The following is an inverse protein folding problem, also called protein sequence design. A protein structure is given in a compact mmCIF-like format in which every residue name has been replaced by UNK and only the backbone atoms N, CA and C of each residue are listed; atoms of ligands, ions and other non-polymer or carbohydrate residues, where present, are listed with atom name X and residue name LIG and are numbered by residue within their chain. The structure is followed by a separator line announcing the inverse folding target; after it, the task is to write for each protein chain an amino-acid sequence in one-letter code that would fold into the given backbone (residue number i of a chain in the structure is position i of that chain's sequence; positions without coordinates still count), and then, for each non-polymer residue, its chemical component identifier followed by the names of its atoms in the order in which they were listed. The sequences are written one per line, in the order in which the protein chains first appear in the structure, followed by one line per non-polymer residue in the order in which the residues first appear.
data_IF_459696265931
#
_entry.id   IF_459696265931
#
_cell.length_a   1.000
_cell.length_b   1.000
_cell.length_c   1.000
_cell.angle_alpha   90.00
_cell.angle_beta   90.00
_cell.angle_gamma   90.00
#
_symmetry.space_group_name_H-M   'P 1'
#
loop_
_entity.id
_entity.type
_entity.pdbx_description
1 polymer ?
#
# COMPACT_ATOMS: atom_id res chain seq x y z
N UNK A 1 -33.05 14.11 -5.01
CA UNK A 1 -32.42 15.14 -3.63
C UNK A 1 -30.93 14.27 -3.54
N UNK A 2 -30.52 12.96 -3.30
CA UNK A 2 -29.26 12.14 -3.56
C UNK A 2 -28.81 12.75 -4.87
N UNK A 3 -29.08 13.43 -5.60
CA UNK A 3 -27.61 13.85 -6.59
C UNK A 3 -27.30 14.82 -6.19
N UNK A 4 -28.06 15.59 -5.30
CA UNK A 4 -27.94 17.40 -5.05
C UNK A 4 -26.29 16.93 -3.96
N UNK A 5 -26.29 15.92 -3.19
CA UNK A 5 -25.75 15.29 -1.97
C UNK A 5 -24.46 14.65 -2.65
N UNK A 6 -24.28 14.12 -3.87
CA UNK A 6 -23.22 13.43 -5.13
C UNK A 6 -22.65 14.40 -5.34
N UNK A 7 -23.49 15.34 -5.87
CA UNK A 7 -22.70 16.40 -6.56
C UNK A 7 -21.76 17.42 -6.10
N UNK A 8 -22.21 17.50 -4.78
CA UNK A 8 -21.64 18.36 -3.30
C UNK A 8 -20.11 17.41 -3.26
N UNK A 9 -20.54 15.67 -3.08
CA UNK A 9 -19.41 14.46 -2.80
C UNK A 9 -18.40 15.02 -3.67
N UNK A 10 -18.36 14.81 -4.85
CA UNK A 10 -17.54 14.86 -6.25
C UNK A 10 -16.99 16.84 -5.95
N UNK A 11 -17.83 17.36 -5.87
CA UNK A 11 -17.13 18.79 -6.01
C UNK A 11 -15.98 19.05 -4.56
N UNK A 12 -16.38 18.15 -3.78
CA UNK A 12 -15.33 18.41 -2.48
C UNK A 12 -13.90 17.65 -2.54
N UNK A 13 -14.51 16.53 -2.96
CA UNK A 13 -13.28 16.02 -3.58
C UNK A 13 -12.62 15.93 -4.83
N UNK A 14 -12.74 16.84 -5.46
CA UNK A 14 -12.07 17.59 -6.29
C UNK A 14 -11.31 18.46 -6.15
N UNK A 15 -12.05 19.52 -5.26
CA UNK A 15 -11.28 20.33 -4.57
C UNK A 15 -10.56 20.80 -3.80
N UNK A 16 -10.33 19.07 -2.84
CA UNK A 16 -9.70 18.71 -1.87
C UNK A 16 -8.11 17.91 -2.76
N UNK A 17 -8.43 17.33 -4.09
CA UNK A 17 -8.05 16.92 -4.83
C UNK A 17 -6.75 17.39 -5.35
N UNK A 18 -7.05 18.84 -5.94
CA UNK A 18 -6.69 19.91 -6.69
C UNK A 18 -5.42 20.13 -5.24
N UNK A 19 -6.10 20.52 -4.31
CA UNK A 19 -4.98 21.62 -2.97
C UNK A 19 -3.89 20.49 -2.72
N UNK A 20 -4.26 19.09 -2.29
CA UNK A 20 -3.49 18.04 -2.32
C UNK A 20 -1.84 17.80 -3.42
N UNK A 21 -2.69 17.39 -4.77
CA UNK A 21 -1.79 17.15 -5.82
C UNK A 21 -1.45 18.40 -6.37
N UNK A 22 -2.00 19.48 -6.09
CA UNK A 22 -1.25 20.97 -6.45
C UNK A 22 0.29 21.44 -6.17
N UNK A 23 0.91 20.47 -4.93
CA UNK A 23 1.95 20.75 -4.12
C UNK A 23 3.57 20.41 -4.06
N UNK A 24 3.16 19.25 -4.97
CA UNK A 24 4.10 17.94 -5.15
C UNK A 24 4.98 17.67 -6.38
N UNK A 25 6.18 16.94 -5.91
CA UNK A 25 7.23 16.55 -7.21
C UNK A 25 8.08 15.70 -7.08
N UNK A 26 7.79 14.49 -7.84
CA UNK A 26 8.48 13.46 -7.70
C UNK A 26 8.73 12.40 -9.23
N UNK A 27 8.91 11.56 -9.33
CA UNK A 27 8.48 10.59 -10.69
C UNK A 27 7.72 9.27 -10.87
N UNK A 28 7.14 8.89 -10.05
CA UNK A 28 6.08 7.59 -9.80
C UNK A 28 4.88 7.53 -9.44
N UNK A 29 4.24 8.62 -9.08
CA UNK A 29 2.58 8.95 -9.21
C UNK A 29 2.24 10.21 -10.09
N UNK A 30 0.74 9.69 -9.94
CA UNK A 30 0.12 10.67 -11.44
C UNK A 30 -0.01 12.11 -10.97
N UNK A 31 0.36 13.21 -11.30
CA UNK A 31 0.99 14.16 -11.02
C UNK A 31 0.21 15.53 -11.09
N UNK A 32 0.33 17.30 -10.75
CA UNK A 32 -0.14 17.94 -11.41
C UNK A 32 -0.03 19.66 -12.50
N UNK A 33 -0.38 19.17 -13.06
CA UNK A 33 0.10 20.45 -14.46
C UNK A 33 -1.39 21.33 -14.24
N UNK A 34 -2.59 20.95 -13.79
CA UNK A 34 -3.57 22.53 -13.92
C UNK A 34 -4.83 21.75 -13.97
N UNK A 35 -6.06 22.09 -13.98
CA UNK A 35 -7.29 21.51 -13.90
C UNK A 35 -8.51 22.23 -14.46
N UNK A 36 -9.57 21.88 -14.90
CA UNK A 36 -10.42 22.34 -15.40
C UNK A 36 -11.79 21.97 -14.37
N UNK A 37 -12.72 23.54 -14.38
CA UNK A 37 -13.56 23.05 -13.50
C UNK A 37 -14.78 24.14 -13.73
N UNK A 38 -15.29 23.86 -14.87
CA UNK A 38 -16.14 24.74 -15.61
C UNK A 38 -17.42 23.92 -15.59
N UNK A 39 -18.54 24.47 -14.71
CA UNK A 39 -19.87 24.16 -15.00
C UNK A 39 -19.79 22.67 -14.54
N UNK A 40 -20.12 21.98 -15.35
CA UNK A 40 -20.53 20.21 -14.86
C UNK A 40 -19.19 19.85 -15.32
N UNK A 41 -18.12 19.96 -15.68
CA UNK A 41 -16.82 19.42 -15.91
C UNK A 41 -15.97 19.53 -15.07
N UNK A 42 -14.81 18.31 -14.34
CA UNK A 42 -14.38 18.30 -13.17
C UNK A 42 -12.92 17.35 -14.14
N UNK A 43 -11.98 17.96 -14.27
CA UNK A 43 -10.62 18.11 -15.38
C UNK A 43 -9.87 17.89 -14.09
N UNK A 44 -8.48 17.19 -14.87
CA UNK A 44 -7.45 16.99 -13.58
C UNK A 44 -5.95 16.83 -14.34
N UNK A 45 -4.78 17.23 -15.26
CA UNK A 45 -3.79 17.39 -15.86
C UNK A 45 -3.16 17.23 -14.66
N UNK A 46 -1.48 16.71 -15.02
CA UNK A 46 -0.71 15.96 -14.49
C UNK A 46 1.24 16.35 -14.49
N UNK A 47 1.75 16.70 -13.69
CA UNK A 47 3.16 17.20 -13.15
C UNK A 47 3.36 17.72 -11.70
N UNK A 48 3.52 17.28 -11.26
CA UNK A 48 4.43 16.25 -10.67
C UNK A 48 3.24 15.35 -8.84
N UNK A 49 4.34 13.87 -8.03
CA UNK A 49 3.80 12.75 -7.68
C UNK A 49 3.00 13.23 -6.20
N UNK A 50 1.56 12.90 -6.16
CA UNK A 50 0.90 13.02 -4.37
C UNK A 50 0.90 11.68 -4.00
N UNK A 51 0.60 12.04 -2.89
CA UNK A 51 0.08 10.75 -2.05
C UNK A 51 -1.46 10.42 -1.80
N UNK A 52 -1.31 9.02 -2.41
CA UNK A 52 -2.50 7.76 -2.75
C UNK A 52 -3.80 8.10 -2.09
N UNK A 53 -3.18 7.68 -0.99
CA UNK A 53 -4.07 7.37 0.01
C UNK A 53 -5.53 6.08 -0.10
N UNK A 54 -5.22 5.41 -1.10
CA UNK A 54 -5.78 3.96 -1.38
C UNK A 54 -5.36 3.34 -2.38
N UNK A 55 -4.12 2.62 -1.89
CA UNK A 55 -3.37 1.37 -2.69
C UNK A 55 -3.71 0.37 -1.95
N UNK A 56 -4.48 -0.20 -3.39
CA UNK A 56 -4.99 -1.61 -2.88
C UNK A 56 -4.67 -2.37 -4.45
N UNK A 57 -5.25 -3.65 -4.30
CA UNK A 57 -5.02 -4.25 -5.55
C UNK A 57 -6.15 -3.97 -6.65
N UNK A 58 -7.48 -3.78 -6.63
CA UNK A 58 -8.40 -3.39 -7.24
C UNK A 58 -7.89 -1.75 -7.69
N UNK A 59 -7.20 -0.91 -7.41
CA UNK A 59 -6.38 -0.02 -7.80
C UNK A 59 -5.06 0.05 -8.73
N UNK A 60 -4.84 -1.34 -9.07
CA UNK A 60 -3.27 -1.47 -9.40
C UNK A 60 -4.23 -2.18 -11.00
N UNK A 61 -4.29 -1.44 -12.10
CA UNK A 61 -4.48 -1.88 -13.54
C UNK A 61 -3.53 -2.51 -14.08
N UNK A 62 -3.33 -3.61 -14.73
CA UNK A 62 -2.71 -4.16 -15.77
C UNK A 62 -3.03 -3.82 -17.22
N UNK A 63 -1.84 -3.23 -18.01
CA UNK A 63 -2.83 -3.11 -19.55
C UNK A 63 -1.79 -4.45 -20.13
N UNK A 64 -2.25 -4.49 -21.54
CA UNK A 64 -1.71 -5.40 -22.77
C UNK A 64 -0.22 -5.58 -22.40
N UNK A 65 0.56 -5.28 -21.80
CA UNK A 65 2.10 -5.43 -21.24
C UNK A 65 1.85 -6.29 -20.28
N UNK A 66 1.49 -6.49 -19.16
CA UNK A 66 1.60 -6.97 -18.10
C UNK A 66 2.05 -5.29 -17.51
N UNK A 67 2.32 -4.11 -17.71
CA UNK A 67 2.57 -3.18 -16.99
C UNK A 67 1.68 -2.60 -15.89
N UNK A 68 1.92 -2.82 -14.68
CA UNK A 68 1.17 -2.45 -13.83
C UNK A 68 1.17 -0.23 -13.50
N UNK A 69 -0.25 -0.24 -13.57
CA UNK A 69 -0.59 1.17 -13.50
C UNK A 69 -1.70 1.75 -12.35
N UNK A 70 -1.13 2.35 -11.58
CA UNK A 70 -2.05 2.74 -10.39
C UNK A 70 -3.32 4.13 -11.18
N UNK A 71 -4.39 3.45 -10.25
CA UNK A 71 -5.65 4.43 -10.84
C UNK A 71 -6.34 5.18 -9.65
N UNK A 72 -7.87 5.57 -9.53
CA UNK A 72 -8.35 6.22 -8.54
C UNK A 72 -7.60 6.77 -7.00
N UNK A 73 -7.01 8.09 -8.14
CA UNK A 73 -6.34 9.32 -6.75
C UNK A 73 -7.62 9.56 -6.49
N UNK A 74 -7.48 10.46 -5.43
CA UNK A 74 -8.22 11.76 -4.51
C UNK A 74 -9.11 10.71 -3.50
N UNK A 75 -8.72 9.63 -2.92
CA UNK A 75 -9.64 9.04 -2.38
C UNK A 75 -9.17 8.82 -1.00
N UNK A 76 -9.63 10.56 -0.33
CA UNK A 76 -8.88 10.98 1.42
C UNK A 76 -9.55 9.78 2.48
N UNK A 77 -9.81 8.69 1.91
CA UNK A 77 -10.83 7.95 3.22
C UNK A 77 -9.88 6.22 3.40
N UNK A 78 -9.08 5.84 2.17
CA UNK A 78 -8.47 4.56 1.77
C UNK A 78 -9.44 3.40 2.10
N UNK A 79 -9.10 2.40 2.21
CA UNK A 79 -9.91 1.14 2.04
C UNK A 79 -9.43 0.25 3.48
N UNK A 80 -10.76 -0.13 4.25
CA UNK A 80 -10.50 -1.26 5.16
C UNK A 80 -9.23 -2.38 4.97
N UNK A 81 -8.47 -2.26 5.49
CA UNK A 81 -7.22 -3.71 5.53
C UNK A 81 -6.21 -2.90 4.87
N UNK A 82 -6.28 -2.45 4.15
CA UNK A 82 -4.60 -1.44 3.60
C UNK A 82 -4.50 0.10 4.38
N UNK A 83 -5.54 0.44 5.21
CA UNK A 83 -5.19 2.09 6.03
C UNK A 83 -3.79 1.40 6.85
N UNK A 84 -3.09 2.72 6.91
CA UNK A 84 -2.23 2.79 8.10
C UNK A 84 -2.33 2.82 9.54
N UNK A 85 -1.88 2.71 10.08
CA UNK A 85 -2.63 2.71 11.63
C UNK A 85 -2.38 4.21 12.34
N UNK A 86 -1.72 4.93 11.61
CA UNK A 86 -1.51 6.94 12.04
C UNK A 86 -3.04 7.40 11.37
N UNK A 87 -3.41 7.08 10.88
CA UNK A 87 -5.00 7.57 10.19
C UNK A 87 -6.10 7.76 11.68
N UNK A 88 -5.79 6.14 12.64
CA UNK A 88 -7.02 6.40 13.60
C UNK A 88 -5.95 7.06 14.77
N UNK A 89 -4.70 7.65 15.31
CA UNK A 89 -4.18 8.07 15.74
C UNK A 89 -3.93 10.25 16.03
N UNK A 90 -4.79 10.52 15.10
CA UNK A 90 -4.58 12.10 14.35
C UNK A 90 -3.34 12.53 14.30
N UNK A 91 -2.48 11.55 13.69
CA UNK A 91 -0.86 12.07 13.22
C UNK A 91 -1.04 12.91 11.75
N UNK A 92 -0.02 13.83 11.32
CA UNK A 92 0.01 13.78 9.95
C UNK A 92 -0.11 12.73 8.95
N UNK A 93 -0.93 12.43 8.17
CA UNK A 93 -0.79 11.71 7.06
C UNK A 93 0.22 11.96 6.27
N UNK A 94 1.23 11.13 5.31
CA UNK A 94 2.21 11.47 4.56
C UNK A 94 2.03 10.57 3.75
N UNK A 95 2.72 10.39 2.71
CA UNK A 95 3.64 9.26 1.41
C UNK A 95 3.73 7.75 2.35
N UNK A 96 3.72 7.92 4.10
CA UNK A 96 4.21 6.23 4.73
C UNK A 96 2.88 6.05 4.58
N UNK A 97 1.44 6.57 4.35
CA UNK A 97 0.56 5.54 4.50
C UNK A 97 0.55 4.90 3.19
N UNK A 98 0.99 5.06 1.87
CA UNK A 98 0.57 4.34 0.48
C UNK A 98 1.79 3.71 0.91
N UNK A 99 3.18 3.50 1.38
CA UNK A 99 4.25 2.10 1.54
C UNK A 99 3.24 1.28 2.83
N UNK A 100 2.78 1.35 3.56
CA UNK A 100 1.92 0.70 4.26
C UNK A 100 1.14 -0.13 3.90
N UNK A 101 0.09 1.03 3.19
CA UNK A 101 -0.99 0.20 2.04
C UNK A 101 -0.23 -0.97 0.56
N UNK A 102 0.67 -0.23 0.10
CA UNK A 102 1.80 -1.37 -0.98
C UNK A 102 2.55 -2.39 -0.04
N UNK A 103 2.61 -2.31 1.42
CA UNK A 103 3.29 -3.72 2.36
C UNK A 103 2.33 -4.63 2.54
N UNK A 104 0.77 -4.23 2.55
CA UNK A 104 -0.36 -5.32 2.37
C UNK A 104 -0.10 -5.58 1.13
N UNK A 105 -0.16 -5.69 -0.34
CA UNK A 105 -0.43 -5.89 -1.37
C UNK A 105 0.62 -6.45 -1.49
N UNK A 106 1.39 -6.66 -1.08
CA UNK A 106 3.00 -6.70 -1.47
C UNK A 106 3.06 -8.25 -0.71
N UNK A 107 2.25 -8.33 0.43
CA UNK A 107 1.62 -9.49 1.04
C UNK A 107 0.72 -10.22 0.26
N UNK A 108 -0.38 -9.76 -0.42
CA UNK A 108 -1.28 -10.50 -0.90
C UNK A 108 -0.87 -11.16 -2.27
N UNK A 109 0.21 -10.40 -2.76
CA UNK A 109 0.76 -10.72 -4.32
C UNK A 109 1.86 -11.65 -3.71
N UNK A 110 2.75 -12.12 -2.40
CA UNK A 110 3.63 -13.19 -2.61
C UNK A 110 3.38 -14.55 -1.87
N UNK A 111 1.97 -14.44 -1.22
CA UNK A 111 0.69 -15.70 -1.25
C UNK A 111 -0.03 -15.68 -1.36
N UNK A 112 -0.67 -14.93 -2.36
CA UNK A 112 -1.80 -15.39 -3.29
C UNK A 112 -3.19 -15.57 -2.64
N UNK A 113 -2.88 -14.80 -1.22
CA UNK A 113 -4.15 -14.29 -0.60
C UNK A 113 -4.63 -13.13 0.03
N UNK A 114 -6.13 -12.96 0.29
CA UNK A 114 -6.42 -11.99 0.67
C UNK A 114 -6.05 -11.20 1.84
N UNK A 115 -6.05 -10.14 2.16
CA UNK A 115 -5.10 -9.56 3.39
C UNK A 115 -5.55 -10.04 4.79
N UNK A 116 -7.36 -9.96 4.50
CA UNK A 116 -8.57 -10.33 5.41
C UNK A 116 -9.09 -11.84 4.72
N UNK A 117 -8.94 -12.41 5.57
CA UNK A 117 -9.82 -14.07 4.91
C UNK A 117 -10.59 -14.91 6.04
N UNK A 118 -11.84 -13.89 6.15
CA UNK A 118 -12.81 -15.09 7.18
C UNK A 118 -13.00 -16.30 7.09
N UNK A 119 -12.79 -16.94 6.00
CA UNK A 119 -12.73 -18.19 5.43
C UNK A 119 -11.82 -19.08 6.38
N UNK A 120 -10.23 -18.39 6.59
CA UNK A 120 -9.59 -18.85 6.99
C UNK A 120 -9.53 -19.97 8.05
N UNK A 121 -9.01 -21.51 8.47
CA UNK A 121 -8.99 -22.47 8.62
C UNK A 121 -8.58 -22.68 10.37
N UNK A 122 -7.94 -21.71 10.35
CA UNK A 122 -6.95 -21.07 11.85
C UNK A 122 -7.07 -19.91 12.10
N UNK A 123 -7.27 -19.66 12.89
CA UNK A 123 -7.46 -17.94 13.43
C UNK A 123 -6.36 -16.94 13.37
N UNK A 124 -5.39 -17.78 13.42
CA UNK A 124 -4.17 -17.10 13.09
C UNK A 124 -3.42 -16.70 11.72
N UNK A 125 -4.43 -17.13 10.66
CA UNK A 125 -4.50 -17.52 9.29
C UNK A 125 -5.37 -16.27 9.07
N UNK A 126 -6.29 -15.49 9.91
CA UNK A 126 -7.41 -14.47 9.44
C UNK A 126 -6.67 -13.22 8.39
N UNK A 127 -5.66 -12.43 9.47
CA UNK A 127 -4.89 -11.78 9.16
C UNK A 127 -3.85 -12.09 8.82
N UNK A 128 -3.31 -11.75 7.43
CA UNK A 128 -2.41 -11.93 6.55
C UNK A 128 -1.09 -11.23 7.29
N UNK A 129 -1.06 -10.05 7.41
CA UNK A 129 0.12 -9.11 8.07
C UNK A 129 0.57 -10.05 9.10
N UNK A 130 0.13 -9.90 10.23
CA UNK A 130 0.29 -11.05 11.35
C UNK A 130 0.81 -12.74 10.83
N UNK A 131 -0.01 -13.11 10.33
CA UNK A 131 0.55 -14.63 10.03
C UNK A 131 2.06 -14.32 9.10
N UNK A 132 2.21 -13.76 8.22
CA UNK A 132 2.92 -13.49 7.41
C UNK A 132 4.56 -12.91 8.15
N UNK A 133 3.76 -11.96 9.50
CA UNK A 133 5.22 -11.95 10.70
C UNK A 133 5.53 -13.19 10.99
N UNK A 134 4.74 -14.16 11.36
CA UNK A 134 4.56 -15.69 12.46
C UNK A 134 5.54 -16.28 11.01
N UNK A 135 5.30 -16.48 10.50
CA UNK A 135 5.58 -17.26 9.30
C UNK A 135 7.30 -16.46 9.22
N UNK A 136 7.89 -15.57 9.00
CA UNK A 136 8.75 -14.92 8.64
C UNK A 136 9.79 -15.13 10.32
N UNK A 137 9.45 -15.32 11.16
CA UNK A 137 9.98 -15.24 12.99
C UNK A 137 10.07 -16.74 13.09
N UNK A 138 9.05 -17.41 12.91
CA UNK A 138 9.59 -19.02 13.16
C UNK A 138 10.34 -19.49 11.34
N UNK A 139 10.93 -18.72 10.77
CA UNK A 139 11.10 -19.28 9.39
C UNK A 139 10.65 -20.10 8.92
N UNK A 140 9.24 -20.23 8.89
CA UNK A 140 7.82 -21.39 8.07
C UNK A 140 7.73 -20.67 6.92
N UNK A 141 8.65 -19.91 6.18
CA UNK A 141 8.47 -18.92 4.83
C UNK A 141 7.51 -19.96 3.63
N UNK A 142 7.39 -21.12 3.71
CA UNK A 142 7.06 -22.38 2.58
C UNK A 142 5.84 -22.51 2.96
N UNK A 143 4.73 -21.91 4.32
CA UNK A 143 3.66 -21.89 4.58
C UNK A 143 3.04 -20.94 3.75
N UNK A 144 3.32 -19.30 3.35
CA UNK A 144 2.84 -17.83 2.82
C UNK A 144 2.69 -18.41 1.46
N UNK A 145 3.46 -19.52 0.20
CA UNK A 145 3.40 -19.92 -0.78
C UNK A 145 3.16 -21.19 -1.02
N UNK A 146 2.52 -21.67 -0.35
CA UNK A 146 2.43 -23.00 -0.65
C UNK A 146 1.13 -23.18 -1.77
N UNK A 147 2.16 -23.85 -3.07
CA UNK A 147 1.56 -24.37 -3.98
C UNK A 147 1.59 -23.78 -5.25
N UNK A 148 2.52 -22.63 -4.91
CA UNK A 148 3.37 -22.11 -6.18
C UNK A 148 4.50 -22.27 -6.03
N UNK A 149 4.71 -23.36 -7.42
CA UNK A 149 6.18 -23.89 -7.87
C UNK A 149 7.73 -22.93 -7.99
N UNK A 150 6.65 -21.96 -8.86
CA UNK A 150 8.05 -20.67 -8.81
C UNK A 150 8.35 -20.13 -8.06
N UNK A 151 7.86 -19.83 -7.12
CA UNK A 151 7.90 -19.21 -5.41
C UNK A 151 8.49 -20.06 -4.71
N UNK A 152 8.17 -21.57 -4.49
CA UNK A 152 8.69 -22.56 -3.58
C UNK A 152 10.38 -22.50 -4.56
N UNK A 153 10.50 -22.29 -5.87
CA UNK A 153 11.89 -22.35 -6.33
C UNK A 153 12.91 -21.59 -6.23
N UNK A 154 12.43 -20.03 -6.18
CA UNK A 154 13.52 -19.17 -5.31
C UNK A 154 12.44 -18.26 -3.92
N UNK A 155 13.34 -19.09 -3.09
CA UNK A 155 12.54 -18.87 -1.72
C UNK A 155 13.56 -17.77 -1.23
N UNK A 156 14.60 -17.38 -1.98
CA UNK A 156 15.54 -16.55 -1.22
C UNK A 156 14.28 -14.88 -1.97
N UNK A 157 13.74 -14.77 -2.95
CA UNK A 157 13.08 -13.70 -3.31
C UNK A 157 11.60 -13.44 -3.10
N UNK A 158 11.15 -15.32 -2.38
CA UNK A 158 10.30 -14.72 -1.24
C UNK A 158 10.42 -14.57 -0.25
N UNK A 159 11.91 -15.37 0.78
CA UNK A 159 12.49 -14.01 1.83
C UNK A 159 12.50 -12.60 1.81
N UNK A 160 13.43 -12.12 0.65
CA UNK A 160 13.17 -10.77 0.32
C UNK A 160 12.10 -9.74 0.24
N UNK A 161 10.95 -10.44 -0.25
CA UNK A 161 9.92 -9.48 -0.78
C UNK A 161 8.94 -9.79 0.70
N UNK A 162 9.20 -10.67 1.50
CA UNK A 162 8.50 -10.54 2.81
C UNK A 162 9.38 -9.80 3.80
N UNK A 163 10.40 -9.50 3.83
CA UNK A 163 11.57 -8.73 4.47
C UNK A 163 11.07 -6.94 4.59
N UNK A 164 10.86 -7.11 2.78
CA UNK A 164 10.32 -5.54 1.96
C UNK A 164 8.80 -5.35 2.59
N UNK A 165 7.75 -6.64 2.69
CA UNK A 165 6.49 -5.91 3.30
C UNK A 165 6.94 -5.87 4.53
N UNK A 166 7.32 -6.44 5.69
CA UNK A 166 7.61 -6.36 6.88
C UNK A 166 7.74 -4.79 7.29
N UNK A 167 9.41 -4.65 6.75
CA UNK A 167 9.41 -2.82 6.79
C UNK A 167 8.57 -1.89 6.33
N UNK A 168 7.90 -2.50 5.27
CA UNK A 168 7.02 -0.94 5.06
C UNK A 168 5.19 -1.71 5.81
N UNK A 169 5.25 -2.26 6.65
CA UNK A 169 4.09 -2.28 7.80
C UNK A 169 4.83 -1.88 9.26
N UNK A 170 5.79 -1.18 9.48
CA UNK A 170 5.90 -0.64 10.56
C UNK A 170 5.25 0.37 11.09
N UNK A 171 4.75 -0.06 12.69
CA UNK A 171 3.64 0.95 13.34
C UNK A 171 4.22 2.29 13.48
N UNK A 172 4.95 2.87 13.38
CA UNK A 172 6.00 3.93 13.15
C UNK A 172 6.42 4.33 11.99
N UNK A 173 5.48 5.15 11.05
CA UNK A 173 5.83 5.57 10.08
C UNK A 173 7.30 6.53 9.63
N UNK A 174 8.08 6.84 10.33
CA UNK A 174 9.23 7.28 10.24
C UNK A 174 10.55 5.54 9.99
N UNK A 175 9.74 4.47 10.52
CA UNK A 175 10.87 3.96 10.41
C UNK A 175 10.83 2.83 8.94
N UNK A 176 8.84 3.22 8.30
CA UNK A 176 9.42 2.59 7.01
C UNK A 176 9.66 3.20 5.77
N UNK A 177 10.32 2.29 4.66
CA UNK A 177 11.26 3.40 3.73
C UNK A 177 10.63 3.81 2.77
N UNK A 178 11.28 4.74 2.19
CA UNK A 178 10.85 5.49 1.08
C UNK A 178 10.22 4.41 -0.17
N UNK A 179 9.27 4.91 -1.01
CA UNK A 179 9.22 3.89 -2.20
C UNK A 179 10.32 4.02 -2.99
N UNK A 180 11.18 4.72 -2.99
CA UNK A 180 12.61 4.78 -3.53
C UNK A 180 13.81 3.31 -3.53
N UNK A 181 13.30 3.56 -2.18
CA UNK A 181 14.30 2.54 -1.57
C UNK A 181 13.72 1.00 -0.80
N UNK A 182 12.30 0.90 -1.33
CA UNK A 182 11.38 -0.21 -1.87
C UNK A 182 11.76 -0.65 -3.05
N UNK A 183 11.30 0.05 -3.84
CA UNK A 183 11.86 -0.36 -5.38
C UNK A 183 13.26 -0.85 -5.43
N UNK A 184 14.78 -0.45 -4.91
CA UNK A 184 15.61 -1.10 -5.02
C UNK A 184 15.87 -1.99 -4.03
N UNK A 185 15.23 -2.64 -2.91
CA UNK A 185 15.15 -4.05 -2.13
C UNK A 185 13.99 -5.05 -2.65
N UNK A 186 13.50 -4.41 -3.59
CA UNK A 186 12.51 -5.37 -4.52
C UNK A 186 13.39 -5.72 -6.30
N UNK A 187 14.32 -5.21 -6.48
CA UNK A 187 14.96 -5.25 -7.81
C UNK A 187 16.43 -6.10 -6.99
N UNK A 188 16.81 -6.48 -5.90
CA UNK A 188 17.70 -6.33 -5.24
C UNK A 188 19.05 -6.02 -5.52
N UNK A 189 18.46 -4.41 -6.13
CA UNK A 189 19.75 -3.69 -5.79
C UNK A 189 20.60 -3.36 -4.87
N UNK A 190 19.82 -3.16 -3.44
CA UNK A 190 20.23 -3.29 -2.39
C UNK A 190 19.95 -4.62 -1.25
N UNK A 191 20.62 -4.16 -0.57
CA UNK A 191 20.44 -5.39 0.38
C UNK A 191 19.52 -5.16 1.59
N UNK A 192 18.50 -5.92 2.18
CA UNK A 192 17.42 -5.80 2.78
C UNK A 192 17.75 -6.37 3.93
N UNK A 193 18.00 -5.49 5.06
CA UNK A 193 18.37 -6.16 6.94
C UNK A 193 17.11 -6.97 7.22
N UNK A 194 17.53 -7.07 8.02
CA UNK A 194 16.26 -7.97 8.99
C UNK A 194 15.65 -7.37 9.53
N UNK A 195 13.80 -7.48 9.55
CA UNK A 195 13.15 -6.51 10.27
C UNK A 195 13.01 -6.70 11.86
N UNK A 196 12.45 -5.62 12.55
CA UNK A 196 12.73 -5.65 13.42
C UNK A 196 11.47 -6.71 14.43
N UNK A 197 11.52 -7.81 15.08
CA UNK A 197 10.79 -8.14 15.59
C UNK A 197 9.90 -7.57 15.87
N UNK A 198 8.01 -8.16 15.66
CA UNK A 198 6.93 -6.99 16.90
C UNK A 198 6.67 -7.20 17.74
N UNK A 199 6.81 -8.20 18.86
CA UNK A 199 6.93 -8.22 19.64
C UNK A 199 7.69 -7.54 20.75
N UNK A 200 8.82 -7.14 19.70
CA UNK A 200 9.50 -5.89 20.68
C UNK A 200 8.88 -4.53 21.10
N UNK A 201 7.76 -4.17 20.65
CA UNK A 201 6.83 -3.19 20.56
C UNK A 201 5.77 -3.45 22.19
N UNK A 202 5.36 -4.51 21.92
CA UNK A 202 4.60 -4.99 23.29
C UNK A 202 5.03 -5.09 24.73
N UNK A 203 6.33 -5.14 25.13
CA UNK A 203 6.62 -4.77 25.94
C UNK A 203 6.89 -3.61 27.29
N UNK A 204 6.27 -2.39 26.77
CA UNK A 204 6.31 -1.05 26.71
C UNK A 204 4.80 -0.21 27.27
N UNK A 205 3.85 -1.40 27.99
CA UNK A 205 2.65 -1.11 28.16
C UNK A 205 2.63 -1.59 29.85
#
# INVERSE_FOLDING_TARGET
MLDKMVSKTQEQEFTTEVKVIGGTNHKNLVKLVGFCNEGKHRLLVYDANPIHCDIKPQNILLDESMTAKISDFGLIRGTRGYVAPEWFKSMPITSKVDVHSFGIVLLELVSCRKNLDMEALNEEEIILADWAVDCFSDGKLGKLVKGDEEAMADMERVERFLKVAIWCLQEDPTRRPEMKKVAQMLEGSIHVPTPPDPESYLGTI
#
